data_IF_795907381973
#
_entry.id   IF_795907381973
#
_cell.length_a   1.000
_cell.length_b   1.000
_cell.length_c   1.000
_cell.angle_alpha   90.00
_cell.angle_beta   90.00
_cell.angle_gamma   90.00
#
_symmetry.space_group_name_H-M   'P 1'
#
loop_
_entity.id
_entity.type
_entity.pdbx_description
1 polymer ?
2 polymer ?
3 non-polymer ?
4 non-polymer ?
5 non-polymer ?
6 non-polymer ?
7 non-polymer ?
8 water ?
#
loop_
_entity_poly.entity_id
_entity_poly.type
_entity_poly.pdbx_seq_one_letter_code
_entity_poly.pdbx_strand_id
2 'polyribonucleotide' 'GGGAUGCGUAGGAUAGGUGGGAGCCUGUGAACCCCCGCCUCCGGGUGGGGGGGAGGCGCCGGUGAAAUACCACCCUUCCC' ?
#
# COMPACT_ATOMS: atom_id res chain seq x y z
N UNK A 2 -26.43 -17.30 9.91
CA UNK A 2 -25.40 -16.44 10.50
C UNK A 2 -24.84 -15.40 9.51
N UNK A 3 -24.41 -14.27 10.05
CA UNK A 3 -23.72 -13.24 9.29
C UNK A 3 -22.43 -13.84 8.72
N UNK A 4 -21.76 -14.64 9.53
CA UNK A 4 -20.46 -15.21 9.19
C UNK A 4 -20.48 -16.72 9.37
N UNK A 5 -19.63 -17.42 8.63
CA UNK A 5 -19.58 -18.87 8.73
C UNK A 5 -18.78 -19.33 9.93
N UNK A 6 -18.79 -20.63 10.18
CA UNK A 6 -18.10 -21.17 11.35
C UNK A 6 -16.60 -20.89 11.44
N UNK A 7 -15.89 -20.86 10.30
CA UNK A 7 -14.45 -20.59 10.31
C UNK A 7 -14.21 -19.20 10.90
N UNK A 8 -14.96 -18.22 10.40
CA UNK A 8 -14.84 -16.86 10.89
C UNK A 8 -15.25 -16.78 12.37
N UNK A 9 -16.33 -17.44 12.73
CA UNK A 9 -16.80 -17.35 14.11
C UNK A 9 -15.77 -17.88 15.08
N UNK A 10 -15.08 -18.95 14.70
CA UNK A 10 -14.01 -19.50 15.53
C UNK A 10 -12.88 -18.49 15.74
N UNK A 11 -12.52 -17.75 14.70
CA UNK A 11 -11.46 -16.76 14.78
C UNK A 11 -11.84 -15.66 15.74
N UNK A 12 -13.09 -15.23 15.65
CA UNK A 12 -13.62 -14.14 16.43
C UNK A 12 -13.47 -14.44 17.92
N UNK A 13 -13.57 -15.71 18.31
CA UNK A 13 -13.37 -16.09 19.69
C UNK A 13 -11.94 -15.90 20.20
N UNK A 14 -11.00 -15.67 19.28
CA UNK A 14 -9.59 -15.61 19.66
C UNK A 14 -9.15 -14.19 19.98
N UNK A 15 -10.03 -13.24 19.69
CA UNK A 15 -9.73 -11.84 19.92
C UNK A 15 -10.68 -11.26 20.96
N UNK A 16 -10.14 -10.45 21.85
CA UNK A 16 -10.93 -9.71 22.82
C UNK A 16 -11.23 -8.37 22.17
N UNK A 17 -12.47 -8.16 21.73
CA UNK A 17 -12.87 -7.01 20.91
C UNK A 17 -12.74 -5.67 21.64
N UNK A 18 -12.68 -5.73 22.97
CA UNK A 18 -12.55 -4.50 23.73
C UNK A 18 -11.13 -4.29 24.26
N UNK A 19 -10.19 -5.10 23.78
CA UNK A 19 -8.83 -5.00 24.26
C UNK A 19 -7.97 -4.27 23.24
N UNK A 20 -7.08 -3.44 23.74
CA UNK A 20 -6.13 -2.80 22.86
C UNK A 20 -4.79 -3.48 23.06
N UNK A 21 -4.32 -4.15 22.02
CA UNK A 21 -3.14 -5.00 22.12
C UNK A 21 -1.87 -4.23 21.77
N UNK A 22 -0.73 -4.72 22.24
CA UNK A 22 0.56 -4.21 21.82
C UNK A 22 0.82 -4.73 20.42
N UNK A 23 1.72 -4.07 19.70
CA UNK A 23 2.06 -4.52 18.37
C UNK A 23 2.63 -5.94 18.39
N UNK A 24 3.50 -6.22 19.37
CA UNK A 24 4.10 -7.55 19.49
C UNK A 24 3.04 -8.63 19.70
N UNK A 25 2.09 -8.38 20.59
CA UNK A 25 1.02 -9.33 20.82
C UNK A 25 0.20 -9.50 19.54
N UNK A 26 -0.13 -8.38 18.92
CA UNK A 26 -0.97 -8.44 17.73
C UNK A 26 -0.27 -9.20 16.60
N UNK A 27 1.04 -9.03 16.49
CA UNK A 27 1.77 -9.68 15.40
C UNK A 27 1.76 -11.19 15.59
N UNK A 28 1.75 -11.63 16.84
CA UNK A 28 1.61 -13.06 17.11
C UNK A 28 0.17 -13.51 16.87
N UNK A 29 -0.78 -12.72 17.33
CA UNK A 29 -2.18 -13.09 17.26
C UNK A 29 -2.68 -13.19 15.83
N UNK A 30 -2.25 -12.25 14.98
CA UNK A 30 -2.77 -12.19 13.62
C UNK A 30 -2.45 -13.47 12.85
N UNK A 31 -1.37 -14.13 13.24
CA UNK A 31 -1.02 -15.40 12.62
C UNK A 31 -2.06 -16.49 12.86
N UNK A 32 -2.83 -16.38 13.93
CA UNK A 32 -3.86 -17.37 14.24
C UNK A 32 -5.21 -16.96 13.66
N UNK A 33 -5.24 -15.83 12.97
CA UNK A 33 -6.48 -15.29 12.42
C UNK A 33 -6.50 -15.41 10.91
N UNK A 34 -5.77 -16.38 10.39
CA UNK A 34 -5.60 -16.50 8.96
C UNK A 34 -5.83 -17.92 8.49
N UNK A 35 -7.06 -18.42 8.66
CA UNK A 35 -7.35 -19.82 8.40
C UNK A 35 -8.01 -20.05 7.06
N UNK A 36 -8.12 -19.00 6.25
CA UNK A 36 -8.59 -19.19 4.88
C UNK A 36 -7.53 -19.98 4.13
N UNK A 37 -7.94 -20.58 3.02
CA UNK A 37 -7.12 -21.54 2.29
C UNK A 37 -6.11 -20.91 1.33
N UNK A 38 -5.35 -19.94 1.83
CA UNK A 38 -4.24 -19.36 1.08
C UNK A 38 -3.44 -18.52 2.06
N UNK A 39 -2.28 -18.06 1.63
CA UNK A 39 -1.45 -17.26 2.52
C UNK A 39 -2.02 -15.85 2.52
N UNK A 40 -2.74 -15.50 3.59
CA UNK A 40 -3.46 -14.24 3.61
C UNK A 40 -2.58 -13.02 3.79
N UNK A 41 -3.09 -11.89 3.34
CA UNK A 41 -2.39 -10.64 3.52
C UNK A 41 -2.69 -10.01 4.87
N UNK A 42 -1.65 -9.53 5.52
CA UNK A 42 -1.82 -8.77 6.75
C UNK A 42 -1.98 -7.28 6.46
N UNK A 43 -2.98 -6.67 7.10
CA UNK A 43 -3.38 -5.28 6.82
C UNK A 43 -3.31 -4.45 8.07
N UNK A 44 -3.02 -3.15 7.89
CA UNK A 44 -3.14 -2.17 8.97
C UNK A 44 -4.11 -1.06 8.53
N UNK A 45 -5.04 -0.71 9.42
CA UNK A 45 -6.02 0.34 9.18
C UNK A 45 -5.95 1.37 10.28
N UNK A 46 -6.09 2.66 9.93
CA UNK A 46 -6.12 3.74 10.92
C UNK A 46 -7.24 4.71 10.60
N UNK A 47 -8.01 5.08 11.61
CA UNK A 47 -8.92 6.19 11.47
C UNK A 47 -8.08 7.41 11.87
N UNK A 48 -7.96 8.37 10.96
CA UNK A 48 -7.05 9.50 11.18
C UNK A 48 -7.74 10.75 11.73
N UNK A 49 -6.99 11.50 12.53
CA UNK A 49 -7.51 12.74 13.09
C UNK A 49 -7.30 13.87 12.10
N UNK A 50 -7.86 13.72 10.92
CA UNK A 50 -7.76 14.74 9.89
C UNK A 50 -9.14 15.10 9.39
N UNK A 51 -9.24 16.22 8.69
CA UNK A 51 -10.44 16.56 7.96
C UNK A 51 -10.14 16.20 6.53
N UNK A 52 -10.70 15.07 6.05
CA UNK A 52 -10.33 14.49 4.76
C UNK A 52 -10.79 15.36 3.62
N UNK A 53 -11.76 16.24 3.87
CA UNK A 53 -12.22 17.15 2.83
C UNK A 53 -11.42 18.46 2.76
N UNK A 54 -10.36 18.53 3.55
CA UNK A 54 -9.42 19.64 3.48
C UNK A 54 -8.14 19.18 2.77
N UNK A 55 -7.87 19.78 1.61
CA UNK A 55 -6.72 19.38 0.83
C UNK A 55 -5.41 19.42 1.63
N UNK A 56 -5.28 20.41 2.51
CA UNK A 56 -4.05 20.53 3.29
C UNK A 56 -3.93 19.53 4.43
N UNK A 57 -4.91 18.65 4.58
CA UNK A 57 -4.79 17.56 5.55
C UNK A 57 -4.79 16.16 4.92
N UNK A 58 -4.52 16.09 3.61
CA UNK A 58 -4.30 14.81 2.92
C UNK A 58 -3.10 14.09 3.54
N UNK A 59 -3.19 12.76 3.59
CA UNK A 59 -2.09 11.91 4.02
C UNK A 59 -1.80 10.94 2.90
N UNK A 60 -0.65 11.10 2.26
CA UNK A 60 -0.34 10.34 1.07
C UNK A 60 1.18 10.18 0.92
N UNK A 61 1.62 8.95 0.68
CA UNK A 61 3.04 8.69 0.60
C UNK A 61 3.36 7.22 0.36
N UNK A 62 4.64 6.88 0.56
CA UNK A 62 5.11 5.54 0.37
C UNK A 62 6.01 5.22 1.53
N UNK A 63 6.21 3.92 1.76
CA UNK A 63 7.14 3.48 2.78
C UNK A 63 7.73 2.16 2.34
N UNK A 64 9.05 2.02 2.48
CA UNK A 64 9.71 0.74 2.22
C UNK A 64 9.58 -0.16 3.44
N UNK A 65 8.77 -1.20 3.33
CA UNK A 65 8.63 -2.13 4.45
C UNK A 65 9.91 -2.93 4.60
N UNK A 66 10.46 -2.97 5.82
CA UNK A 66 11.74 -3.64 6.03
C UNK A 66 11.73 -5.09 5.58
N UNK A 67 10.58 -5.76 5.64
CA UNK A 67 10.56 -7.15 5.22
C UNK A 67 9.72 -7.41 3.97
N UNK A 68 9.39 -6.34 3.25
CA UNK A 68 8.65 -6.45 2.01
C UNK A 68 7.21 -6.89 2.18
N UNK A 69 6.54 -7.10 1.05
CA UNK A 69 5.13 -7.46 1.05
C UNK A 69 4.90 -8.97 1.02
N UNK A 70 5.94 -9.73 0.67
CA UNK A 70 5.78 -11.18 0.57
C UNK A 70 4.98 -11.55 -0.67
N UNK A 71 5.00 -10.67 -1.66
CA UNK A 71 4.33 -10.96 -2.93
C UNK A 71 5.08 -10.35 -4.12
N UNK A 72 4.87 -10.94 -5.30
CA UNK A 72 5.39 -10.37 -6.54
C UNK A 72 4.62 -9.12 -6.91
N UNK A 73 5.32 -8.08 -7.36
CA UNK A 73 4.65 -6.91 -7.91
C UNK A 73 5.05 -6.72 -9.36
N UNK A 74 4.09 -6.88 -10.27
CA UNK A 74 4.39 -6.74 -11.68
C UNK A 74 4.35 -5.27 -12.01
N UNK A 75 5.46 -4.73 -12.46
CA UNK A 75 5.55 -3.30 -12.73
C UNK A 75 5.61 -3.03 -14.21
N UNK A 76 4.72 -2.15 -14.68
CA UNK A 76 4.81 -1.58 -16.02
C UNK A 76 5.48 -0.21 -15.93
N UNK A 77 6.51 0.02 -16.76
CA UNK A 77 7.10 1.36 -16.83
C UNK A 77 6.87 1.98 -18.20
N UNK A 78 6.62 3.27 -18.21
CA UNK A 78 6.50 3.99 -19.46
C UNK A 78 7.58 5.06 -19.49
N UNK A 79 8.35 5.08 -20.56
CA UNK A 79 9.51 5.96 -20.60
C UNK A 79 9.86 6.29 -22.05
N UNK A 80 10.85 7.16 -22.19
CA UNK A 80 11.24 7.77 -23.46
C UNK A 80 12.76 7.75 -23.48
N UNK A 81 13.36 7.69 -24.66
CA UNK A 81 14.80 7.83 -24.78
C UNK A 81 15.66 6.81 -24.04
N UNK A 82 16.75 7.29 -23.45
CA UNK A 82 17.66 6.43 -22.71
C UNK A 82 16.99 5.80 -21.49
N UNK A 83 15.88 6.41 -21.05
CA UNK A 83 15.20 5.95 -19.85
C UNK A 83 14.52 4.60 -20.02
N UNK A 84 14.23 4.22 -21.26
CA UNK A 84 13.63 2.90 -21.51
C UNK A 84 14.57 1.80 -21.03
N UNK A 85 15.81 1.85 -21.50
CA UNK A 85 16.84 0.92 -21.08
C UNK A 85 17.00 0.92 -19.55
N UNK A 86 16.98 2.10 -18.93
CA UNK A 86 17.15 2.16 -17.47
C UNK A 86 16.04 1.36 -16.78
N UNK A 87 14.81 1.60 -17.22
CA UNK A 87 13.64 0.90 -16.68
C UNK A 87 13.76 -0.62 -16.86
N UNK A 88 14.18 -1.04 -18.04
CA UNK A 88 14.31 -2.45 -18.36
C UNK A 88 15.39 -3.10 -17.50
N UNK A 89 16.53 -2.41 -17.37
CA UNK A 89 17.64 -2.96 -16.62
C UNK A 89 17.40 -2.94 -15.10
N UNK A 90 16.42 -2.17 -14.66
CA UNK A 90 16.09 -2.09 -13.25
C UNK A 90 15.13 -3.20 -12.85
N UNK A 91 14.62 -3.94 -13.83
CA UNK A 91 13.80 -5.10 -13.54
C UNK A 91 12.31 -4.95 -13.74
N UNK A 92 11.85 -3.83 -14.31
CA UNK A 92 10.43 -3.72 -14.65
C UNK A 92 10.02 -4.94 -15.45
N UNK A 93 8.81 -5.41 -15.21
CA UNK A 93 8.33 -6.59 -15.89
C UNK A 93 8.03 -6.24 -17.33
N UNK A 94 7.57 -5.02 -17.53
CA UNK A 94 7.35 -4.54 -18.88
C UNK A 94 7.68 -3.07 -19.01
N UNK A 95 8.34 -2.70 -20.10
CA UNK A 95 8.68 -1.31 -20.35
C UNK A 95 8.24 -0.95 -21.74
N UNK A 96 7.34 0.02 -21.83
CA UNK A 96 6.88 0.47 -23.12
C UNK A 96 7.33 1.88 -23.42
N UNK A 97 7.72 2.11 -24.67
CA UNK A 97 7.93 3.46 -25.15
C UNK A 97 6.61 4.23 -25.05
N UNK A 98 6.74 5.53 -24.82
CA UNK A 98 5.61 6.45 -24.75
C UNK A 98 4.70 6.30 -25.95
N UNK A 99 5.30 6.07 -27.10
CA UNK A 99 4.54 6.06 -28.35
C UNK A 99 3.67 4.81 -28.52
N UNK A 100 3.86 3.79 -27.70
CA UNK A 100 3.06 2.57 -27.85
C UNK A 100 2.06 2.36 -26.70
N UNK A 101 1.77 3.43 -25.98
CA UNK A 101 0.82 3.39 -24.86
C UNK A 101 -0.49 2.66 -25.18
N UNK A 102 -1.16 3.09 -26.25
CA UNK A 102 -2.45 2.53 -26.64
C UNK A 102 -2.44 1.01 -26.68
N UNK A 103 -1.35 0.42 -27.13
CA UNK A 103 -1.29 -1.04 -27.26
C UNK A 103 -1.30 -1.68 -25.88
N UNK A 104 -0.85 -0.94 -24.88
CA UNK A 104 -1.02 -1.34 -23.50
C UNK A 104 -2.51 -1.40 -23.17
N UNK A 105 -3.25 -0.39 -23.62
CA UNK A 105 -4.69 -0.29 -23.37
C UNK A 105 -5.46 -1.45 -23.99
N UNK A 106 -5.08 -1.85 -25.19
CA UNK A 106 -5.82 -2.86 -25.94
C UNK A 106 -6.06 -4.12 -25.13
N UNK A 107 -4.98 -4.69 -24.58
CA UNK A 107 -5.12 -5.90 -23.80
C UNK A 107 -3.82 -6.41 -23.21
N UNK A 108 -2.75 -5.66 -23.41
CA UNK A 108 -1.43 -6.03 -22.89
C UNK A 108 -1.30 -5.52 -21.43
N UNK A 109 -2.40 -5.56 -20.69
CA UNK A 109 -2.58 -4.83 -19.43
C UNK A 109 -2.55 -5.68 -18.13
N UNK A 110 -1.47 -6.42 -17.90
CA UNK A 110 -1.41 -7.29 -16.73
C UNK A 110 -0.33 -6.91 -15.68
N UNK A 111 -0.64 -5.94 -14.83
CA UNK A 111 0.35 -5.41 -13.89
C UNK A 111 -0.27 -4.94 -12.57
N UNK A 112 0.55 -4.91 -11.52
CA UNK A 112 0.12 -4.46 -10.20
C UNK A 112 0.47 -3.00 -9.94
N UNK A 113 1.39 -2.44 -10.73
CA UNK A 113 1.84 -1.06 -10.52
C UNK A 113 2.34 -0.43 -11.81
N UNK A 114 2.13 0.87 -11.99
CA UNK A 114 2.61 1.58 -13.16
C UNK A 114 3.49 2.77 -12.76
N UNK A 115 4.66 2.89 -13.37
CA UNK A 115 5.55 4.02 -13.11
C UNK A 115 5.90 4.72 -14.42
N UNK A 116 6.27 5.99 -14.33
CA UNK A 116 6.68 6.73 -15.53
C UNK A 116 7.66 7.84 -15.18
N UNK A 117 8.30 8.38 -16.22
CA UNK A 117 9.14 9.55 -16.08
C UNK A 117 8.26 10.77 -16.34
N UNK A 118 8.64 11.93 -15.79
CA UNK A 118 7.74 13.07 -15.91
C UNK A 118 7.52 13.49 -17.36
N UNK A 119 8.49 13.27 -18.23
CA UNK A 119 8.35 13.76 -19.59
C UNK A 119 7.47 12.89 -20.49
N UNK A 120 6.91 11.82 -19.93
CA UNK A 120 5.92 11.06 -20.71
C UNK A 120 4.54 11.17 -20.07
N UNK A 121 4.44 11.97 -19.00
CA UNK A 121 3.24 11.97 -18.19
C UNK A 121 2.03 12.54 -18.91
N UNK A 122 2.28 13.41 -19.88
CA UNK A 122 1.22 13.98 -20.67
C UNK A 122 0.57 12.93 -21.54
N UNK A 123 1.39 12.10 -22.18
CA UNK A 123 0.89 10.98 -22.96
C UNK A 123 0.16 10.00 -22.06
N UNK A 124 0.80 9.65 -20.95
CA UNK A 124 0.21 8.70 -20.00
C UNK A 124 -1.17 9.13 -19.54
N UNK A 125 -1.26 10.34 -18.99
CA UNK A 125 -2.54 10.85 -18.52
C UNK A 125 -3.52 10.92 -19.66
N UNK A 126 -3.11 11.61 -20.73
CA UNK A 126 -3.97 11.83 -21.89
C UNK A 126 -4.58 10.55 -22.47
N UNK A 127 -3.84 9.45 -22.41
CA UNK A 127 -4.29 8.22 -23.06
C UNK A 127 -4.55 7.05 -22.12
N UNK A 128 -4.25 7.20 -20.83
CA UNK A 128 -4.33 6.08 -19.88
C UNK A 128 -5.05 6.45 -18.60
N UNK A 129 -5.31 7.74 -18.42
CA UNK A 129 -5.81 8.24 -17.17
C UNK A 129 -7.18 7.71 -16.78
N UNK A 130 -8.09 7.67 -17.75
CA UNK A 130 -9.43 7.20 -17.49
C UNK A 130 -9.43 5.76 -16.98
N UNK A 131 -8.50 4.95 -17.48
CA UNK A 131 -8.46 3.56 -17.09
C UNK A 131 -7.68 3.36 -15.80
N UNK A 132 -6.44 3.86 -15.79
CA UNK A 132 -5.53 3.66 -14.65
C UNK A 132 -5.98 4.38 -13.38
N UNK A 133 -6.45 5.62 -13.52
CA UNK A 133 -6.79 6.43 -12.36
C UNK A 133 -7.72 5.76 -11.37
N UNK A 134 -8.90 5.33 -11.84
CA UNK A 134 -9.90 4.72 -10.94
C UNK A 134 -9.49 3.32 -10.47
N UNK A 135 -8.32 2.85 -10.89
CA UNK A 135 -7.77 1.58 -10.42
C UNK A 135 -6.53 1.76 -9.57
N UNK A 136 -6.21 3.01 -9.24
CA UNK A 136 -5.07 3.31 -8.38
C UNK A 136 -3.75 3.00 -9.07
N UNK A 137 -3.73 3.09 -10.39
CA UNK A 137 -2.56 2.70 -11.17
C UNK A 137 -1.93 3.85 -11.96
N UNK A 138 -2.56 5.02 -11.92
CA UNK A 138 -2.07 6.20 -12.64
C UNK A 138 -0.84 6.78 -11.95
N UNK A 139 0.33 6.79 -12.64
CA UNK A 139 1.52 7.34 -12.00
C UNK A 139 1.28 8.77 -11.54
N UNK A 140 1.77 9.11 -10.35
CA UNK A 140 1.67 10.47 -9.83
C UNK A 140 2.86 10.77 -8.91
N UNK A 141 3.49 11.94 -9.07
CA UNK A 141 4.68 12.25 -8.27
C UNK A 141 4.37 12.12 -6.80
N UNK A 142 3.19 12.58 -6.40
CA UNK A 142 2.81 12.56 -5.00
C UNK A 142 2.72 11.14 -4.45
N UNK A 143 2.48 10.17 -5.34
CA UNK A 143 2.43 8.76 -4.95
C UNK A 143 3.77 8.02 -5.12
N UNK A 144 4.82 8.74 -5.48
CA UNK A 144 6.12 8.12 -5.64
C UNK A 144 6.23 7.20 -6.86
N UNK A 145 5.39 7.41 -7.86
CA UNK A 145 5.42 6.56 -9.04
C UNK A 145 5.80 7.35 -10.30
N UNK A 146 6.25 8.58 -10.12
CA UNK A 146 6.74 9.38 -11.23
C UNK A 146 8.09 9.97 -10.85
N UNK A 147 9.01 9.97 -11.80
CA UNK A 147 10.31 10.59 -11.59
C UNK A 147 11.33 10.11 -12.60
N UNK A 148 12.42 10.87 -12.73
CA UNK A 148 13.51 10.50 -13.62
C UNK A 148 14.36 9.40 -13.00
N UNK A 149 14.27 9.25 -11.68
CA UNK A 149 14.92 8.13 -10.99
C UNK A 149 14.12 6.85 -11.18
N UNK A 150 13.79 6.52 -12.42
CA UNK A 150 12.77 5.50 -12.65
C UNK A 150 13.30 4.13 -12.27
N UNK A 151 14.60 3.94 -12.45
CA UNK A 151 15.24 2.71 -12.06
C UNK A 151 15.13 2.49 -10.56
N UNK A 152 15.37 3.54 -9.79
CA UNK A 152 15.30 3.45 -8.33
C UNK A 152 13.87 3.18 -7.87
N UNK A 153 12.91 3.88 -8.48
CA UNK A 153 11.51 3.69 -8.15
C UNK A 153 11.14 2.23 -8.34
N UNK A 154 11.49 1.68 -9.51
CA UNK A 154 11.18 0.30 -9.83
C UNK A 154 11.81 -0.66 -8.82
N UNK A 155 13.07 -0.43 -8.47
CA UNK A 155 13.72 -1.28 -7.51
C UNK A 155 13.03 -1.22 -6.15
N UNK A 156 12.60 -0.04 -5.74
CA UNK A 156 11.95 0.13 -4.45
C UNK A 156 10.63 -0.64 -4.44
N UNK A 157 9.86 -0.49 -5.50
CA UNK A 157 8.60 -1.22 -5.60
C UNK A 157 8.79 -2.74 -5.60
N UNK A 158 9.80 -3.24 -6.31
CA UNK A 158 10.06 -4.69 -6.33
C UNK A 158 10.64 -5.16 -4.99
N UNK A 159 11.08 -4.22 -4.17
CA UNK A 159 11.61 -4.59 -2.85
C UNK A 159 10.58 -4.40 -1.73
N UNK A 160 9.32 -4.18 -2.09
CA UNK A 160 8.25 -4.10 -1.11
C UNK A 160 7.87 -2.73 -0.56
N UNK A 161 8.09 -1.68 -1.36
CA UNK A 161 7.55 -0.39 -0.97
C UNK A 161 6.03 -0.41 -1.17
N UNK A 162 5.31 0.21 -0.26
CA UNK A 162 3.87 0.34 -0.43
C UNK A 162 3.48 1.81 -0.52
N UNK A 163 2.29 2.06 -1.08
CA UNK A 163 1.67 3.36 -1.10
C UNK A 163 0.59 3.40 -0.06
N UNK A 164 0.34 4.59 0.48
CA UNK A 164 -0.82 4.81 1.33
C UNK A 164 -1.39 6.19 1.03
N UNK A 165 -2.70 6.30 1.15
CA UNK A 165 -3.41 7.53 0.85
C UNK A 165 -4.74 7.46 1.59
N UNK A 166 -5.04 8.46 2.40
CA UNK A 166 -6.28 8.43 3.16
C UNK A 166 -7.45 8.44 2.20
N UNK A 167 -8.54 7.76 2.58
CA UNK A 167 -9.72 7.75 1.74
C UNK A 167 -10.52 8.95 2.20
N UNK A 168 -11.58 9.30 1.48
CA UNK A 168 -12.24 10.56 1.83
C UNK A 168 -13.18 10.49 3.03
N UNK A 169 -13.19 9.36 3.73
CA UNK A 169 -13.87 9.33 5.02
C UNK A 169 -12.88 9.69 6.14
N UNK A 170 -11.59 9.68 5.82
CA UNK A 170 -10.58 9.97 6.82
C UNK A 170 -9.90 8.73 7.39
N UNK A 171 -10.16 7.58 6.77
CA UNK A 171 -9.47 6.35 7.16
C UNK A 171 -8.32 6.04 6.19
N UNK A 172 -7.41 5.16 6.60
CA UNK A 172 -6.28 4.81 5.75
C UNK A 172 -5.92 3.34 5.97
N UNK A 173 -5.37 2.70 4.95
CA UNK A 173 -5.25 1.23 4.95
C UNK A 173 -4.04 0.84 4.12
N UNK A 174 -3.34 -0.20 4.56
CA UNK A 174 -2.27 -0.73 3.74
C UNK A 174 -2.02 -2.21 3.99
N UNK A 175 -1.59 -2.96 2.96
CA UNK A 175 -1.10 -4.30 3.24
C UNK A 175 0.33 -4.17 3.77
N UNK A 176 0.74 -5.05 4.66
CA UNK A 176 2.07 -4.93 5.25
C UNK A 176 2.81 -6.26 5.38
N UNK A 177 2.29 -7.30 4.75
CA UNK A 177 3.01 -8.57 4.72
C UNK A 177 2.05 -9.71 4.50
N UNK A 178 2.54 -10.93 4.71
CA UNK A 178 1.70 -12.14 4.62
C UNK A 178 1.62 -12.79 6.01
N UNK A 179 0.50 -13.47 6.25
CA UNK A 179 0.23 -14.05 7.55
C UNK A 179 1.26 -15.13 7.90
N UNK A 180 1.95 -15.64 6.88
CA UNK A 180 2.94 -16.70 7.10
C UNK A 180 4.31 -16.16 7.54
N UNK A 181 4.50 -14.84 7.48
CA UNK A 181 5.70 -14.21 8.06
C UNK A 181 5.87 -14.62 9.51
N UNK A 182 7.13 -14.73 9.98
CA UNK A 182 7.38 -14.85 11.42
C UNK A 182 6.84 -13.59 12.10
N UNK A 183 6.32 -13.69 13.33
CA UNK A 183 5.65 -12.56 13.97
C UNK A 183 6.50 -11.30 14.15
N UNK A 184 7.77 -11.44 14.49
CA UNK A 184 8.61 -10.26 14.67
C UNK A 184 8.82 -9.49 13.37
N UNK A 185 8.73 -10.18 12.24
CA UNK A 185 8.84 -9.53 10.94
C UNK A 185 7.56 -8.75 10.62
N UNK A 186 6.41 -9.32 10.96
CA UNK A 186 5.15 -8.59 10.88
C UNK A 186 5.21 -7.37 11.78
N UNK A 187 5.71 -7.57 13.00
CA UNK A 187 5.83 -6.47 13.96
C UNK A 187 6.65 -5.31 13.38
N UNK A 188 7.83 -5.63 12.85
CA UNK A 188 8.67 -4.63 12.19
C UNK A 188 7.94 -3.88 11.07
N UNK A 189 7.26 -4.62 10.20
CA UNK A 189 6.53 -4.02 9.08
C UNK A 189 5.40 -3.12 9.59
N UNK A 190 4.69 -3.58 10.61
CA UNK A 190 3.59 -2.78 11.17
C UNK A 190 4.12 -1.45 11.69
N UNK A 191 5.22 -1.50 12.44
CA UNK A 191 5.80 -0.30 13.04
C UNK A 191 6.32 0.64 11.97
N UNK A 192 6.93 0.08 10.93
CA UNK A 192 7.42 0.88 9.82
C UNK A 192 6.31 1.69 9.18
N UNK A 193 5.19 1.04 8.89
CA UNK A 193 4.03 1.73 8.31
C UNK A 193 3.53 2.84 9.24
N UNK A 194 3.37 2.51 10.52
CA UNK A 194 2.91 3.47 11.50
C UNK A 194 3.83 4.68 11.57
N UNK A 195 5.14 4.43 11.54
CA UNK A 195 6.13 5.53 11.55
C UNK A 195 5.93 6.43 10.34
N UNK A 196 5.66 5.81 9.20
CA UNK A 196 5.47 6.56 7.95
C UNK A 196 4.21 7.40 8.00
N UNK A 197 3.15 6.87 8.61
CA UNK A 197 1.91 7.64 8.79
C UNK A 197 2.19 8.84 9.64
N UNK A 198 2.88 8.62 10.76
CA UNK A 198 3.20 9.72 11.66
C UNK A 198 4.06 10.76 10.95
N UNK A 199 5.05 10.31 10.19
CA UNK A 199 5.88 11.25 9.43
C UNK A 199 5.06 12.11 8.48
N UNK A 200 3.83 11.67 8.18
CA UNK A 200 2.95 12.38 7.24
C UNK A 200 1.74 13.04 7.88
N UNK A 201 1.78 13.23 9.20
CA UNK A 201 0.69 13.91 9.88
C UNK A 201 0.69 15.37 9.42
N UNK A 202 -0.43 15.82 8.83
CA UNK A 202 -0.42 17.21 8.36
C UNK A 202 -0.23 18.21 9.50
N UNK A 203 0.40 19.33 9.19
CA UNK A 203 0.69 20.39 10.14
C UNK A 203 -0.58 20.90 10.82
N UNK A 204 -1.66 20.98 10.06
CA UNK A 204 -2.89 21.56 10.57
C UNK A 204 -3.87 20.59 11.19
N UNK A 205 -3.55 19.30 11.20
CA UNK A 205 -4.46 18.31 11.76
C UNK A 205 -4.66 18.53 13.26
N UNK A 206 -5.89 18.44 13.72
CA UNK A 206 -6.17 18.72 15.11
C UNK A 206 -6.47 17.45 15.94
N UNK A 207 -5.98 17.46 17.17
CA UNK A 207 -6.25 16.37 18.09
C UNK A 207 -5.35 15.16 17.85
N UNK A 208 -5.73 14.05 18.46
CA UNK A 208 -4.99 12.81 18.29
C UNK A 208 -5.02 12.41 16.82
N UNK A 209 -3.85 12.10 16.27
CA UNK A 209 -3.74 11.73 14.85
C UNK A 209 -4.18 10.28 14.63
N UNK A 210 -3.60 9.36 15.39
CA UNK A 210 -3.94 7.95 15.26
C UNK A 210 -5.07 7.58 16.21
N UNK A 211 -6.29 7.97 15.81
CA UNK A 211 -7.47 7.80 16.63
C UNK A 211 -7.74 6.34 16.93
N UNK A 212 -7.66 5.51 15.89
CA UNK A 212 -7.74 4.07 16.07
C UNK A 212 -6.83 3.40 15.06
N UNK A 213 -6.18 2.31 15.48
CA UNK A 213 -5.33 1.51 14.60
C UNK A 213 -5.61 0.03 14.81
N UNK A 214 -5.80 -0.70 13.71
CA UNK A 214 -6.13 -2.12 13.79
C UNK A 214 -5.22 -2.91 12.87
N UNK A 215 -5.00 -4.17 13.21
CA UNK A 215 -4.31 -5.09 12.33
C UNK A 215 -5.31 -6.16 12.00
N UNK A 216 -5.22 -6.73 10.80
CA UNK A 216 -6.19 -7.73 10.39
C UNK A 216 -5.62 -8.58 9.26
N UNK A 217 -6.36 -9.58 8.83
CA UNK A 217 -5.90 -10.46 7.75
C UNK A 217 -6.96 -10.44 6.67
N UNK A 218 -6.60 -10.89 5.48
CA UNK A 218 -7.53 -10.84 4.36
C UNK A 218 -8.94 -11.33 4.73
N UNK A 219 -9.06 -12.48 5.40
CA UNK A 219 -10.40 -13.06 5.64
C UNK A 219 -10.76 -13.21 7.12
N UNK A 220 -10.00 -12.54 7.99
CA UNK A 220 -10.18 -12.67 9.43
C UNK A 220 -10.72 -11.44 10.12
N UNK A 221 -10.95 -11.54 11.45
CA UNK A 221 -11.45 -10.43 12.27
C UNK A 221 -10.29 -9.47 12.52
N UNK A 222 -10.53 -8.36 13.21
CA UNK A 222 -9.48 -7.37 13.41
C UNK A 222 -8.98 -7.37 14.86
N UNK A 223 -7.80 -6.80 15.06
CA UNK A 223 -7.21 -6.66 16.38
C UNK A 223 -6.84 -5.18 16.56
N UNK A 224 -7.42 -4.52 17.56
CA UNK A 224 -7.10 -3.13 17.79
C UNK A 224 -5.76 -3.06 18.51
N UNK A 225 -4.92 -2.10 18.11
CA UNK A 225 -3.57 -2.02 18.67
C UNK A 225 -3.19 -0.63 19.19
N UNK A 226 -2.26 -0.64 20.13
CA UNK A 226 -1.57 0.56 20.56
C UNK A 226 -0.44 0.85 19.56
N UNK A 227 -0.62 1.88 18.73
CA UNK A 227 0.32 2.17 17.64
C UNK A 227 1.67 2.67 18.14
N UNK A 228 1.75 2.94 19.44
CA UNK A 228 2.94 3.53 20.00
C UNK A 228 3.83 2.47 20.65
N UNK A 229 3.44 1.19 20.53
CA UNK A 229 4.18 0.09 21.18
C UNK A 229 5.12 -0.66 20.23
X LIG C 1 -0.89 10.81 18.17
X LIG C 1 0.56 10.76 17.97
X LIG C 1 -1.38 12.16 17.83
X LIG C 1 -1.54 9.80 17.36
X LIG C 1 -1.17 10.50 19.59
X LIG D 1 -1.88 -19.17 7.44
X LIG D 1 -2.68 -20.22 7.16
X LIG D 1 -1.61 -18.13 6.44
X LIG D 1 -2.85 -21.11 8.03
X LIG D 1 -3.22 -20.29 6.02
X LIG D 1 -2.51 -17.45 5.90
X LIG D 1 -0.40 -17.95 6.16
X LIG E 1 3.58 0.43 -4.63
X LIG E 1 2.84 0.28 -5.74
X LIG E 1 4.40 1.65 -4.44
X LIG E 1 2.15 -0.76 -5.88
X LIG E 1 2.85 1.18 -6.60
X LIG E 1 4.29 2.61 -5.23
X LIG E 1 5.19 1.71 -3.47
X LIG F 1 0.23 -18.72 -1.46
X LIG F 1 -1.01 -19.00 -1.08
X LIG F 1 1.15 -19.82 -1.75
X LIG F 1 -1.39 -20.19 -0.95
X LIG F 1 -1.73 -18.02 -0.86
X LIG F 1 1.35 -20.17 -2.94
X LIG F 1 1.69 -20.36 -0.76
X LIG G 1 -4.71 -18.55 5.43
X LIG H 1 16.88 10.52 -23.32
X LIG I 1 6.66 9.36 0.77
X LIG J 1 -11.03 -20.62 11.88
X LIG K 1 -8.88 -15.71 8.04
X LIG L 1 -16.45 -21.77 7.43
X LIG M 1 -9.46 -7.78 6.02
X LIG N 1 -18.42 -4.97 2.25
X LIG N 1 -17.59 -3.81 2.00
X LIG N 1 -19.82 -4.67 1.92
X LIG N 1 -17.94 -6.08 1.42
X LIG N 1 -18.35 -5.34 3.67
X LIG O 1 -34.54 -31.54 -1.91
X LIG O 1 -33.76 -30.52 -1.57
X LIG O 1 -34.34 -32.29 -3.16
X LIG O 1 -34.00 -29.98 -0.49
X LIG O 1 -32.83 -30.14 -2.33
X LIG O 1 -33.98 -31.68 -4.20
X LIG O 1 -34.52 -33.52 -3.11
X LIG P 1 -20.77 -1.19 9.84
X LIG P 1 -20.97 0.05 10.34
X LIG P 1 -19.61 -1.77 9.10
X LIG P 1 -22.07 0.25 10.92
X LIG P 1 -20.13 0.99 10.26
X LIG P 1 -18.46 -1.83 9.59
X LIG P 1 -19.83 -2.27 7.98
X LIG Q 1 -18.50 -29.86 1.41
X LIG Q 1 -19.19 -29.57 2.52
X LIG Q 1 -19.28 -30.13 0.18
X LIG Q 1 -18.57 -29.33 3.58
X LIG Q 1 -20.45 -29.60 2.49
X LIG Q 1 -19.91 -29.14 -0.29
X LIG Q 1 -19.28 -31.25 -0.36
X LIG R 1 -15.50 0.22 -6.36
X LIG R 1 -16.80 0.03 -6.65
X LIG R 1 -14.63 -0.91 -5.95
X LIG R 1 -17.53 1.02 -6.99
X LIG R 1 -17.28 -1.12 -6.56
X LIG R 1 -15.13 -1.99 -5.52
X LIG R 1 -13.38 -0.78 -6.04
X LIG S 1 -14.48 -2.68 -1.17
X LIG T 1 -18.15 -2.08 -1.65
X LIG U 1 -22.05 -1.99 0.08
X LIG V 1 -23.24 -6.22 -6.30
X LIG W 1 -6.83 -3.22 4.04
#
# INVERSE_FOLDING_TARGET
MPKHGKRYRALLEKVDPNKIYTIDEAAHLVKELATAKFDETVEVHAKLGIDPRRSDQNVRGTVSLPHGLGKQVRVLAIAKGEKIKEAEEAGADYVGGEEIIQKILDGWMDFDAVVATPDVMGAVGSKLGRILGPRGLLPNPKAGTVGFNIGEIIREIKAGRIEFRNDKTGAIHAPVGKASFPPEKLADNIRAFIRALEAHKPEGAKGTFLRSVYVTTTMGPSVRINPHS
SO4 S O1 O2 O3 O4
MLI C1 C2 C3 O6 O7 O8 O9
MLI C1 C2 C3 O6 O7 O8 O9
MLI C1 C2 C3 O6 O7 O8 O9
MG MG
CL CL
CL CL
NA NA
NA NA
NA NA
NA NA
SO4 S O1 O2 O3 O4
MLI C1 C2 C3 O6 O7 O8 O9
MLI C1 C2 C3 O6 O7 O8 O9
MLI C1 C2 C3 O6 O7 O8 O9
MLI C1 C2 C3 O6 O7 O8 O9
MG MG
MG MG
MG MG
MG MG
NA NA
#
